data_IF_403016927786
#
_entry.id   IF_403016927786
#
_cell.length_a   1.000
_cell.length_b   1.000
_cell.length_c   1.000
_cell.angle_alpha   90.00
_cell.angle_beta   90.00
_cell.angle_gamma   90.00
#
_symmetry.space_group_name_H-M   'P 1'
#
loop_
_entity.id
_entity.type
_entity.pdbx_description
1 polymer ?
#
# COMPACT_ATOMS: atom_id res chain seq x y z
N UNK A 1 -25.99 19.98 3.23
CA UNK A 1 -24.36 19.10 3.26
C UNK A 1 -24.66 17.56 4.23
N UNK A 2 -24.70 16.64 3.83
CA UNK A 2 -24.87 15.68 4.71
C UNK A 2 -23.46 15.13 5.36
N UNK A 3 -22.79 14.14 6.14
CA UNK A 3 -22.02 13.12 6.85
C UNK A 3 -21.50 12.41 5.40
N UNK A 4 -22.12 12.00 4.57
CA UNK A 4 -21.87 11.39 3.39
C UNK A 4 -20.82 12.45 2.83
N UNK A 5 -21.37 12.99 2.13
CA UNK A 5 -20.55 14.17 1.63
C UNK A 5 -19.00 14.80 1.97
N UNK A 6 -18.95 14.50 3.75
CA UNK A 6 -17.71 14.69 4.74
C UNK A 6 -16.97 13.67 4.45
N UNK A 7 -17.47 12.50 4.79
CA UNK A 7 -16.71 11.08 4.73
C UNK A 7 -16.25 11.07 3.23
N UNK A 8 -16.58 11.58 2.21
CA UNK A 8 -16.50 11.28 0.67
C UNK A 8 -15.18 11.94 0.25
N UNK A 9 -14.87 13.04 1.19
CA UNK A 9 -14.05 14.54 0.97
C UNK A 9 -12.65 13.78 1.60
N UNK A 10 -12.73 12.84 2.95
CA UNK A 10 -11.89 12.03 3.98
C UNK A 10 -11.75 11.10 2.93
N UNK A 11 -12.19 10.37 2.46
CA UNK A 11 -11.88 9.09 1.78
C UNK A 11 -10.66 9.48 0.66
N UNK A 12 -11.51 10.01 -0.21
CA UNK A 12 -10.52 10.56 -1.57
C UNK A 12 -9.30 11.57 -0.75
N UNK A 13 -9.03 12.41 -0.08
CA UNK A 13 -8.11 13.10 0.32
C UNK A 13 -7.05 11.39 0.98
N UNK A 14 -7.97 10.95 2.23
CA UNK A 14 -7.04 9.58 2.70
C UNK A 14 -5.87 8.67 1.61
N UNK A 15 -6.71 8.60 0.67
CA UNK A 15 -6.55 7.64 -0.69
C UNK A 15 -5.47 7.78 -1.27
N UNK A 16 -5.71 8.98 -1.71
CA UNK A 16 -4.81 9.87 -2.29
C UNK A 16 -3.39 9.77 -1.20
N UNK A 17 -3.08 9.89 -0.37
CA UNK A 17 -2.17 10.33 0.66
C UNK A 17 -1.40 8.69 0.53
N UNK A 18 -2.74 7.85 1.04
CA UNK A 18 -2.31 6.08 1.55
C UNK A 18 -1.34 5.85 0.48
N UNK A 19 -1.73 5.71 -0.85
CA UNK A 19 -1.11 5.43 -2.27
C UNK A 19 -0.05 6.54 -2.52
N UNK A 20 0.02 7.28 -2.15
CA UNK A 20 1.32 8.05 -2.79
C UNK A 20 2.51 7.65 -1.90
N UNK A 21 2.17 8.05 -0.58
CA UNK A 21 3.22 7.84 0.41
C UNK A 21 3.77 6.30 0.27
N UNK A 22 2.88 5.10 -0.10
CA UNK A 22 2.89 3.74 -0.23
C UNK A 22 3.93 3.68 -1.05
N UNK A 23 3.48 4.47 -2.18
CA UNK A 23 4.50 4.33 -3.36
C UNK A 23 5.81 5.10 -3.16
N UNK A 24 5.94 5.97 -2.12
CA UNK A 24 6.95 6.35 -1.95
C UNK A 24 8.13 5.68 -0.91
N UNK A 25 7.18 4.69 -0.15
CA UNK A 25 8.01 4.25 0.51
C UNK A 25 8.44 2.73 0.41
N UNK A 26 8.01 2.15 -1.14
CA UNK A 26 8.52 1.00 -1.68
C UNK A 26 9.16 1.59 -2.68
N UNK A 27 9.73 2.73 -2.92
CA UNK A 27 10.60 3.28 -3.65
C UNK A 27 11.82 3.57 -2.91
N UNK A 28 11.44 4.13 -1.43
CA UNK A 28 12.46 3.54 -0.70
C UNK A 28 13.59 2.38 -0.42
N UNK A 29 12.43 1.10 -0.22
CA UNK A 29 12.61 -0.05 0.46
C UNK A 29 13.18 -0.56 -1.27
N UNK A 30 12.94 -0.37 -2.15
CA UNK A 30 13.83 -1.54 -3.51
C UNK A 30 14.87 -0.58 -3.87
N UNK A 31 15.00 0.86 -3.67
CA UNK A 31 16.33 1.34 -4.05
C UNK A 31 17.37 0.76 -2.46
N UNK A 32 17.09 0.75 -1.23
CA UNK A 32 17.74 -0.26 -0.63
C UNK A 32 18.54 -1.34 -0.65
N UNK A 33 17.13 -2.18 -1.41
CA UNK A 33 17.62 -3.74 -1.72
C UNK A 33 18.03 -3.98 -3.11
N UNK A 34 18.14 -2.71 -3.59
CA UNK A 34 18.99 -3.09 -5.05
C UNK A 34 17.76 -3.46 -6.59
N UNK A 35 16.98 -3.47 -6.38
CA UNK A 35 15.75 -3.94 -7.05
C UNK A 35 15.63 -3.32 -8.46
N UNK A 36 16.49 -3.17 -8.78
CA UNK A 36 16.71 -2.21 -10.37
C UNK A 36 15.45 -2.49 -11.37
N UNK A 37 14.99 -3.59 -11.07
CA UNK A 37 13.75 -3.97 -11.92
C UNK A 37 12.61 -3.28 -11.42
N UNK A 38 12.59 -2.58 -10.51
CA UNK A 38 11.30 -2.26 -9.77
C UNK A 38 11.37 -0.65 -9.94
N UNK A 39 12.74 0.04 -10.14
CA UNK A 39 12.55 1.14 -10.40
C UNK A 39 11.86 2.69 -10.87
N UNK A 40 11.40 3.32 -10.42
CA UNK A 40 10.56 4.55 -11.40
C UNK A 40 11.56 5.28 -12.20
N UNK A 41 12.48 5.30 -11.46
CA UNK A 41 13.48 6.37 -12.27
C UNK A 41 14.87 5.47 -12.34
N UNK A 42 15.75 5.85 -13.77
CA UNK A 42 16.97 5.57 -13.59
C UNK A 42 17.61 5.95 -12.35
N UNK A 43 18.82 4.55 -11.93
CA UNK A 43 19.30 4.73 -10.93
C UNK A 43 19.20 5.50 -9.08
N UNK A 44 19.89 4.48 -8.29
CA UNK A 44 19.73 4.22 -7.17
C UNK A 44 19.35 5.51 -6.44
N UNK A 45 20.06 6.83 -6.67
CA UNK A 45 19.97 8.36 -5.53
C UNK A 45 18.96 8.59 -6.53
N UNK A 46 18.37 8.83 -7.42
CA UNK A 46 17.05 9.62 -8.04
C UNK A 46 15.80 8.81 -7.72
N UNK A 47 15.81 7.91 -7.13
CA UNK A 47 14.99 6.54 -7.27
C UNK A 47 14.93 6.98 -5.74
N UNK A 48 15.85 7.18 -4.47
CA UNK A 48 15.82 7.14 -3.15
C UNK A 48 14.80 8.56 -3.21
N UNK A 49 15.52 10.05 -3.72
CA UNK A 49 15.04 11.03 -3.81
C UNK A 49 13.38 11.10 -4.11
N UNK A 50 12.87 10.60 -5.06
CA UNK A 50 11.86 9.80 -5.18
C UNK A 50 11.14 9.67 -4.23
N UNK A 51 11.39 8.62 -3.60
CA UNK A 51 10.90 7.87 -2.33
C UNK A 51 10.36 8.55 -1.42
N UNK A 52 11.24 9.96 -0.98
CA UNK A 52 11.22 10.83 0.21
C UNK A 52 10.31 11.31 -0.24
N UNK A 53 10.64 12.47 -1.72
CA UNK A 53 9.31 13.58 -2.01
C UNK A 53 8.25 13.09 -2.13
N UNK A 54 7.94 11.57 -2.74
CA UNK A 54 6.66 10.89 -2.47
C UNK A 54 6.12 11.02 -1.06
N UNK A 55 6.50 10.07 0.03
CA UNK A 55 6.35 10.48 1.40
C UNK A 55 5.91 12.11 1.71
N UNK A 56 6.90 12.69 1.93
CA UNK A 56 6.53 13.54 2.16
C UNK A 56 5.19 14.32 1.35
N UNK A 57 5.17 14.69 0.33
CA UNK A 57 4.01 14.82 -0.54
C UNK A 57 3.21 13.84 -0.23
N UNK A 58 2.78 12.65 0.04
CA UNK A 58 1.53 11.92 0.51
C UNK A 58 1.21 12.65 1.59
N UNK A 59 1.80 13.04 2.84
CA UNK A 59 1.65 13.25 3.96
C UNK A 59 1.05 15.08 3.99
N UNK A 60 1.88 15.73 2.92
CA UNK A 60 1.99 16.93 2.78
C UNK A 60 0.42 17.17 2.55
N UNK A 61 0.33 16.56 1.16
CA UNK A 61 -1.09 16.64 0.64
C UNK A 61 -2.61 16.17 1.55
N UNK A 62 -2.72 15.44 2.84
CA UNK A 62 -3.70 15.26 3.41
C UNK A 62 -3.64 15.93 4.64
N UNK A 63 -2.71 16.70 5.21
CA UNK A 63 -2.51 17.41 6.13
C UNK A 63 -2.72 18.83 5.30
N UNK A 64 -2.07 19.34 4.92
CA UNK A 64 -2.26 20.66 3.81
C UNK A 64 -3.31 20.72 3.08
N UNK A 65 -4.24 19.78 2.49
CA UNK A 65 -5.46 19.83 1.63
C UNK A 65 -6.37 20.99 2.15
N UNK A 66 -6.94 21.11 3.74
CA UNK A 66 -7.45 22.24 4.08
C UNK A 66 -7.11 23.61 3.54
N UNK A 67 -6.28 24.11 3.42
CA UNK A 67 -5.49 25.39 2.93
C UNK A 67 -6.07 25.65 1.60
N UNK A 68 -6.69 24.82 0.79
CA UNK A 68 -6.70 24.97 -0.64
C UNK A 68 -8.46 24.08 -1.07
N UNK A 69 -8.63 23.20 -0.54
CA UNK A 69 -9.96 22.33 -0.83
C UNK A 69 -10.72 22.84 0.61
N UNK A 70 -12.04 23.49 -0.31
CA UNK A 70 -13.20 24.06 0.58
C UNK A 70 -13.76 22.46 1.27
N UNK A 71 -13.58 22.17 2.61
CA UNK A 71 -14.08 21.27 3.46
C UNK A 71 -15.00 21.83 4.72
N UNK A 72 -15.25 20.97 5.82
CA UNK A 72 -16.13 21.63 6.97
C UNK A 72 -14.62 21.35 7.84
N UNK A 73 -13.63 22.37 7.27
CA UNK A 73 -12.39 22.89 7.92
C UNK A 73 -12.61 24.16 9.35
N UNK A 74 -13.69 24.41 9.34
CA UNK A 74 -13.78 26.04 10.13
C UNK A 74 -14.05 25.60 11.33
N UNK A 75 -13.07 26.37 12.60
CA UNK A 75 -13.33 26.25 13.78
C UNK A 75 -14.12 27.61 14.20
N UNK A 76 -14.75 26.63 15.17
CA UNK A 76 -15.97 27.77 16.24
C UNK A 76 -14.95 28.50 17.07
N UNK A 77 -15.35 29.89 17.41
CA UNK A 77 -14.78 30.38 18.59
C UNK A 77 -14.49 29.41 19.79
N UNK A 78 -13.46 29.29 20.46
CA UNK A 78 -13.01 28.03 20.87
C UNK A 78 -11.97 27.03 21.03
N UNK A 79 -11.61 26.53 19.52
CA UNK A 79 -10.64 25.76 18.98
C UNK A 79 -11.57 24.03 18.90
N UNK A 80 -12.93 24.04 18.63
CA UNK A 80 -12.88 22.88 17.97
C UNK A 80 -13.94 23.20 17.18
N UNK A 81 -13.55 21.39 16.01
CA UNK A 81 -14.55 22.11 15.21
C UNK A 81 -15.63 20.72 15.39
N UNK A 82 -16.93 21.65 15.76
CA UNK A 82 -17.99 20.93 16.20
C UNK A 82 -18.95 20.71 14.76
N UNK A 83 -19.29 19.23 14.15
CA UNK A 83 -20.04 18.28 13.67
C UNK A 83 -20.66 18.11 14.88
N UNK A 84 -21.80 18.87 14.93
CA UNK A 84 -22.64 17.77 16.01
C UNK A 84 -22.00 17.46 17.92
N UNK A 85 -22.41 18.39 18.57
CA UNK A 85 -23.39 17.80 20.09
C UNK A 85 -23.94 19.32 20.13
N UNK A 86 -23.66 20.04 19.29
CA UNK A 86 -24.47 21.60 20.11
C UNK A 86 -25.10 22.61 19.04
N UNK A 87 -25.69 21.84 18.12
CA UNK A 87 -26.50 22.33 17.37
C UNK A 87 -26.18 23.22 16.01
N UNK A 88 -24.65 23.99 15.70
CA UNK A 88 -24.52 24.39 14.15
C UNK A 88 -23.19 24.39 13.71
N UNK A 89 -24.00 24.34 12.23
CA UNK A 89 -22.70 24.18 11.11
C UNK A 89 -21.58 24.85 11.41
N UNK A 90 -20.74 24.14 11.17
CA UNK A 90 -19.52 24.96 10.34
C UNK A 90 -19.25 25.00 8.99
N UNK A 91 -19.30 26.76 8.88
CA UNK A 91 -19.64 26.88 7.25
C UNK A 91 -18.52 26.45 6.54
N UNK A 92 -18.75 25.63 5.21
CA UNK A 92 -17.80 25.34 4.41
C UNK A 92 -16.68 25.79 3.77
N UNK A 93 -15.24 26.13 4.49
CA UNK A 93 -14.79 26.94 3.44
C UNK A 93 -13.16 26.66 3.80
N UNK A 94 -12.06 27.13 3.51
CA UNK A 94 -10.87 26.45 3.63
C UNK A 94 -10.55 26.85 5.13
N UNK A 95 -9.51 26.43 5.24
CA UNK A 95 -8.74 25.98 6.79
C UNK A 95 -8.03 27.59 6.83
N UNK A 96 -7.85 27.97 7.88
CA UNK A 96 -6.38 28.94 7.83
C UNK A 96 -5.51 28.31 8.31
N UNK A 97 -4.01 28.84 8.48
CA UNK A 97 -3.43 28.12 9.05
C UNK A 97 -3.21 27.31 10.32
N UNK A 98 -3.45 28.44 11.53
CA UNK A 98 -3.31 27.96 12.24
C UNK A 98 -4.55 27.22 13.05
N UNK A 99 -5.72 26.96 11.93
CA UNK A 99 -6.83 25.92 12.14
C UNK A 99 -6.54 24.56 11.93
N UNK A 100 -5.08 24.51 10.88
CA UNK A 100 -4.47 23.04 10.57
C UNK A 100 -4.61 21.83 11.72
N UNK A 101 -4.13 22.24 12.83
CA UNK A 101 -3.79 21.40 13.82
C UNK A 101 -5.68 20.07 13.94
N UNK A 102 -6.35 21.39 13.94
CA UNK A 102 -7.80 20.86 14.54
C UNK A 102 -8.91 20.22 13.16
N UNK A 103 -8.26 20.79 11.72
CA UNK A 103 -9.64 20.54 10.51
C UNK A 103 -9.52 19.14 10.36
N UNK A 104 -9.06 18.47 10.42
CA UNK A 104 -9.48 16.83 10.20
C UNK A 104 -9.99 15.95 11.55
N UNK A 105 -10.14 16.97 12.69
CA UNK A 105 -10.55 16.70 14.35
C UNK A 105 -12.20 16.00 13.95
N UNK A 106 -12.71 15.40 13.05
CA UNK A 106 -14.27 14.93 12.68
C UNK A 106 -13.95 13.25 13.55
N UNK A 107 -15.41 13.46 14.27
CA UNK A 107 -15.70 11.88 14.74
C UNK A 107 -16.30 11.17 13.12
N UNK A 108 -16.49 9.80 13.61
CA UNK A 108 -17.23 8.89 12.49
C UNK A 108 -18.62 8.71 12.45
N UNK A 109 -19.60 9.64 13.32
CA UNK A 109 -20.78 10.25 13.20
C UNK A 109 -21.09 11.20 12.55
N UNK A 110 -20.23 11.89 12.73
CA UNK A 110 -20.33 13.25 12.06
C UNK A 110 -19.52 13.37 10.66
N UNK A 111 -19.34 12.04 9.66
CA UNK A 111 -18.08 11.66 8.80
C UNK A 111 -17.08 11.51 8.63
N UNK A 112 -16.68 11.81 9.78
CA UNK A 112 -15.22 11.42 9.55
C UNK A 112 -14.81 9.85 9.65
N UNK A 113 -13.59 9.04 9.42
CA UNK A 113 -13.37 7.77 8.82
C UNK A 113 -13.07 6.78 10.17
N UNK A 114 -14.00 6.05 10.47
CA UNK A 114 -13.84 4.98 11.11
C UNK A 114 -12.43 4.33 10.77
N UNK A 115 -11.71 3.60 11.92
CA UNK A 115 -10.62 2.87 12.02
C UNK A 115 -10.60 1.92 11.29
N UNK A 116 -11.30 0.99 10.87
CA UNK A 116 -11.79 -0.10 10.08
C UNK A 116 -11.86 0.30 8.30
N UNK A 117 -12.47 1.57 8.56
CA UNK A 117 -12.78 2.32 6.84
C UNK A 117 -11.31 2.60 6.88
N UNK A 118 -10.48 3.46 7.56
CA UNK A 118 -9.20 4.04 7.64
C UNK A 118 -8.15 2.83 7.05
N UNK A 119 -8.12 1.51 7.81
CA UNK A 119 -7.49 0.36 7.45
C UNK A 119 -7.85 -0.14 5.94
N UNK A 120 -9.16 -0.20 5.96
CA UNK A 120 -9.20 -0.43 4.13
C UNK A 120 -8.79 0.51 3.16
N UNK A 121 -9.13 1.23 3.26
CA UNK A 121 -8.63 2.42 2.46
C UNK A 121 -7.20 2.44 2.14
N UNK A 122 -6.15 2.09 3.21
CA UNK A 122 -4.89 2.57 3.63
C UNK A 122 -4.32 0.86 2.45
N UNK A 123 -4.93 -0.32 2.47
CA UNK A 123 -5.01 -1.47 2.41
C UNK A 123 -4.93 -1.32 0.68
N UNK A 124 -5.79 -0.68 -0.18
CA UNK A 124 -6.20 -0.17 -1.14
C UNK A 124 -5.00 0.84 -1.70
N UNK A 125 -4.72 2.07 -1.01
CA UNK A 125 -4.19 2.89 -1.84
C UNK A 125 -2.21 1.95 -1.88
N UNK A 126 -2.14 0.92 -0.92
CA UNK A 126 -1.00 0.49 -1.07
C UNK A 126 -0.65 -0.38 -2.00
N UNK A 127 -1.98 -1.69 -2.25
CA UNK A 127 -1.86 -2.68 -3.14
C UNK A 127 -2.11 -1.58 -4.54
N UNK A 128 -2.52 -0.78 -4.85
CA UNK A 128 -2.51 0.09 -6.25
C UNK A 128 -0.83 0.96 -5.92
N UNK A 129 -0.33 1.33 -5.18
CA UNK A 129 1.25 1.63 -5.49
C UNK A 129 2.06 0.53 -5.27
N UNK A 130 1.59 -0.89 -5.22
CA UNK A 130 2.38 -2.18 -5.59
C UNK A 130 2.30 -2.84 -6.63
N UNK A 131 1.12 -2.35 -7.52
CA UNK A 131 0.95 -2.69 -8.99
C UNK A 131 1.16 -1.82 -9.77
N UNK A 132 1.40 -0.74 -9.52
CA UNK A 132 1.82 0.83 -9.99
C UNK A 132 3.68 0.83 -10.26
N UNK A 133 3.84 0.10 -8.97
CA UNK A 133 5.28 -0.17 -9.11
C UNK A 133 6.11 -0.93 -9.97
N UNK A 134 5.14 -2.27 -9.84
CA UNK A 134 4.89 -3.46 -10.64
C UNK A 134 5.09 -2.86 -11.99
N UNK A 135 4.09 -2.22 -12.65
CA UNK A 135 3.74 -2.47 -13.98
C UNK A 135 4.76 -1.13 -14.29
N UNK A 136 5.16 -0.25 -13.94
CA UNK A 136 5.77 1.39 -14.50
C UNK A 136 7.57 0.95 -14.23
N UNK A 137 7.65 0.14 -13.05
CA UNK A 137 8.91 -0.31 -13.05
C UNK A 137 9.21 -0.90 -13.93
N UNK A 138 8.47 -2.09 -14.51
CA UNK A 138 8.78 -3.08 -15.94
C UNK A 138 8.80 -2.47 -17.14
N UNK A 139 7.93 -1.01 -17.23
CA UNK A 139 7.91 -0.34 -18.39
C UNK A 139 9.82 0.19 -18.34
N UNK A 140 9.90 1.29 -17.50
CA UNK A 140 11.19 2.23 -17.36
C UNK A 140 12.05 0.93 -17.57
N UNK A 141 12.22 -0.57 -17.24
CA UNK A 141 13.28 -0.96 -16.90
C UNK A 141 13.47 -2.05 -18.05
N UNK A 142 12.49 -2.06 -19.07
CA UNK A 142 12.56 -2.77 -20.13
C UNK A 142 13.55 -3.46 -20.72
N UNK A 143 14.96 -2.75 -20.54
CA UNK A 143 16.17 -2.80 -21.10
C UNK A 143 17.02 -3.67 -20.07
N UNK A 144 15.96 -3.88 -19.21
CA UNK A 144 17.14 -5.01 -18.37
C UNK A 144 16.78 -6.25 -18.09
N UNK A 145 17.28 -7.22 -19.72
CA UNK A 145 17.22 -8.07 -20.66
C UNK A 145 18.53 -9.03 -20.02
N UNK A 146 18.76 -9.53 -19.17
CA UNK A 146 20.12 -10.08 -18.65
C UNK A 146 19.64 -11.37 -18.62
N UNK A 147 19.58 -12.44 -19.24
CA UNK A 147 19.72 -13.91 -19.25
C UNK A 147 20.38 -14.19 -17.89
N UNK A 148 20.08 -13.77 -16.74
CA UNK A 148 20.86 -14.24 -15.52
C UNK A 148 20.42 -15.49 -14.95
N UNK A 149 21.09 -16.66 -14.50
CA UNK A 149 20.90 -17.78 -14.31
C UNK A 149 19.28 -17.70 -13.31
N UNK A 150 18.73 -18.71 -12.94
CA UNK A 150 17.46 -18.68 -12.60
C UNK A 150 18.09 -18.71 -10.76
N UNK A 151 17.87 -17.81 -10.06
CA UNK A 151 18.02 -16.98 -9.05
C UNK A 151 16.48 -16.75 -8.39
N UNK A 152 16.69 -17.83 -7.51
CA UNK A 152 14.90 -17.84 -6.89
C UNK A 152 14.64 -17.09 -6.05
N UNK A 153 13.47 -15.84 -6.60
CA UNK A 153 12.83 -15.37 -5.98
C UNK A 153 13.24 -13.64 -5.90
N UNK A 154 13.13 -12.98 -5.27
CA UNK A 154 13.45 -11.37 -5.07
C UNK A 154 14.60 -11.03 -5.99
N UNK A 155 15.50 -11.64 -5.63
CA UNK A 155 17.11 -11.01 -6.55
C UNK A 155 17.06 -11.31 -7.26
N UNK A 156 15.75 -12.03 -8.59
CA UNK A 156 16.24 -12.01 -9.46
C UNK A 156 15.74 -10.47 -10.27
N UNK A 157 15.11 -9.54 -9.30
CA UNK A 157 14.81 -8.41 -9.82
C UNK A 157 16.04 -7.13 -9.52
N UNK A 158 17.20 -7.53 -9.44
CA UNK A 158 18.43 -6.69 -9.07
C UNK A 158 18.82 -6.80 -10.92
N UNK A 159 18.56 -7.68 -11.70
CA UNK A 159 19.33 -8.25 -13.28
C UNK A 159 18.02 -8.21 -14.26
N UNK A 160 16.74 -8.00 -14.08
CA UNK A 160 15.38 -8.43 -14.60
C UNK A 160 13.81 -7.65 -14.28
N UNK A 161 13.09 -7.93 -14.76
CA UNK A 161 11.85 -6.98 -14.61
C UNK A 161 10.87 -7.77 -13.54
N UNK A 162 10.30 -7.26 -12.80
CA UNK A 162 9.20 -8.07 -12.49
C UNK A 162 8.17 -8.92 -13.45
N UNK A 163 7.93 -8.36 -14.62
CA UNK A 163 6.59 -9.28 -14.84
C UNK A 163 7.38 -10.24 -15.83
N UNK A 164 8.62 -9.99 -16.16
CA UNK A 164 9.86 -11.40 -16.26
C UNK A 164 9.92 -11.86 -15.76
N UNK A 165 9.92 -11.98 -14.77
CA UNK A 165 10.48 -12.53 -13.40
C UNK A 165 9.20 -13.41 -12.90
N UNK A 166 8.32 -12.82 -12.78
CA UNK A 166 6.75 -13.67 -12.70
C UNK A 166 6.51 -14.88 -13.42
N UNK A 167 6.83 -15.04 -14.55
CA UNK A 167 5.96 -16.32 -15.17
C UNK A 167 6.82 -17.91 -14.51
N UNK A 168 8.47 -17.44 -14.70
CA UNK A 168 9.29 -18.32 -13.58
C UNK A 168 9.18 -18.77 -12.52
N UNK A 169 9.25 -17.45 -11.83
CA UNK A 169 9.01 -17.51 -10.02
C UNK A 169 7.55 -18.59 -10.00
N UNK A 170 6.58 -18.09 -11.01
CA UNK A 170 5.05 -19.09 -10.68
C UNK A 170 5.38 -20.28 -11.32
N UNK A 171 5.86 -21.03 -11.73
CA UNK A 171 6.53 -22.44 -12.35
C UNK A 171 7.20 -22.84 -11.60
N UNK A 172 8.47 -22.44 -11.17
CA UNK A 172 9.62 -22.57 -10.34
C UNK A 172 8.21 -23.56 -8.45
N UNK A 173 7.72 -22.29 -8.28
CA UNK A 173 6.45 -22.25 -7.16
C UNK A 173 6.12 -23.33 -7.46
N UNK A 174 5.15 -23.74 -8.37
CA UNK A 174 4.21 -25.04 -8.86
C UNK A 174 5.23 -26.00 -8.52
N UNK A 175 6.33 -26.10 -9.47
CA UNK A 175 6.81 -27.17 -9.11
C UNK A 175 7.19 -27.57 -7.79
N UNK A 176 7.88 -26.79 -6.68
CA UNK A 176 8.37 -26.67 -5.53
C UNK A 176 7.25 -27.12 -4.52
N UNK A 177 5.88 -26.92 -5.12
CA UNK A 177 4.75 -27.32 -4.38
C UNK A 177 4.11 -28.75 -4.58
N UNK A 178 4.45 -29.21 -5.99
CA UNK A 178 4.27 -30.66 -6.16
C UNK A 178 5.18 -31.69 -5.66
N UNK A 179 6.07 -31.00 -5.24
CA UNK A 179 7.26 -32.17 -5.03
C UNK A 179 6.77 -32.48 -3.77
N UNK A 180 6.67 -31.20 -2.56
CA UNK A 180 6.30 -30.93 -1.79
C UNK A 180 4.83 -32.34 -1.18
N UNK A 181 4.04 -31.89 -1.95
CA UNK A 181 2.60 -32.80 -1.97
C UNK A 181 3.26 -34.33 -2.55
N UNK A 182 4.11 -34.28 -2.85
CA UNK A 182 4.50 -36.30 -3.47
C UNK A 182 5.28 -36.47 -2.46
N UNK A 183 6.07 -35.55 -1.70
CA UNK A 183 6.78 -36.25 -0.34
C UNK A 183 6.01 -36.28 0.47
N UNK A 184 5.27 -36.08 0.94
CA UNK A 184 4.35 -35.89 2.26
C UNK A 184 2.95 -36.84 1.84
N UNK A 185 2.94 -37.18 0.52
CA UNK A 185 1.93 -38.56 -0.19
C UNK A 185 2.97 -39.73 0.18
N UNK A 186 4.13 -39.63 0.06
CA UNK A 186 4.90 -40.84 0.07
C UNK A 186 5.63 -41.10 1.86
N UNK A 187 5.42 -40.16 2.30
CA UNK A 187 5.73 -40.19 3.87
C UNK A 187 4.41 -40.57 4.23
N UNK A 188 3.27 -40.48 4.45
CA UNK A 188 1.84 -40.83 4.46
C UNK A 188 1.73 -42.66 4.14
N UNK A 189 2.02 -43.00 3.03
CA UNK A 189 2.13 -44.04 2.82
C UNK A 189 2.86 -44.84 3.02
N UNK A 190 4.39 -44.70 3.92
CA UNK A 190 5.18 -45.16 4.52
C UNK A 190 4.66 -44.88 5.78
N UNK A 191 4.01 -44.05 6.38
CA UNK A 191 3.63 -44.36 8.32
C UNK A 191 2.35 -45.62 7.78
N UNK A 192 1.62 -45.63 6.87
CA UNK A 192 0.26 -46.35 7.00
C UNK A 192 0.79 -47.71 6.82
N UNK A 193 2.06 -48.00 5.91
CA UNK A 193 2.42 -49.95 5.50
C UNK A 193 3.25 -49.82 7.37
N UNK A 194 3.77 -49.25 7.72
CA UNK A 194 4.21 -49.42 9.30
C UNK A 194 3.36 -49.28 10.47
N UNK A 195 2.07 -49.46 10.24
CA UNK A 195 1.42 -49.66 11.23
C UNK A 195 1.03 -51.40 11.42
N UNK A 196 1.10 -52.17 12.48
CA UNK A 196 0.94 -52.93 12.77
C UNK A 196 -0.11 -53.56 12.87
N UNK A 197 -0.91 -54.51 11.58
CA UNK A 197 -1.76 -55.05 11.78
C UNK A 197 -1.84 -55.57 12.88
N UNK A 198 -3.06 -54.56 13.89
CA UNK A 198 -3.73 -55.67 14.52
C UNK A 198 -5.07 -56.56 14.59
N UNK A 199 -3.77 -58.12 14.62
CA UNK A 199 -4.55 -59.17 14.23
C UNK A 199 -5.75 -59.05 15.30
N UNK A 200 -6.92 -59.63 14.95
CA UNK A 200 -8.10 -59.41 15.50
C UNK A 200 -7.74 -61.37 16.20
N UNK A 201 -8.80 -61.29 17.51
CA UNK A 201 -9.11 -62.32 18.42
C UNK A 201 -8.47 -63.64 17.90
#
# INVERSE_FOLDING_TARGET
MTPDDVRALFIRDYLIMSYVASLGAIQLGVSFGGLRGLFLLPGRARTRALGVLLVCAGIASFFLAPLWNPGPWGSVAGGRVVIGAGGQPVPWGRAALYDLPQARNINDTNGGMSGNTQALWFAVGAISAIVTTCTLGSIVNRGLRSPAPPSVGMEALKHTTFLSALGPSIQCWRRTWRDEFRGLSALAWLTFLKSPRKGGS
#
